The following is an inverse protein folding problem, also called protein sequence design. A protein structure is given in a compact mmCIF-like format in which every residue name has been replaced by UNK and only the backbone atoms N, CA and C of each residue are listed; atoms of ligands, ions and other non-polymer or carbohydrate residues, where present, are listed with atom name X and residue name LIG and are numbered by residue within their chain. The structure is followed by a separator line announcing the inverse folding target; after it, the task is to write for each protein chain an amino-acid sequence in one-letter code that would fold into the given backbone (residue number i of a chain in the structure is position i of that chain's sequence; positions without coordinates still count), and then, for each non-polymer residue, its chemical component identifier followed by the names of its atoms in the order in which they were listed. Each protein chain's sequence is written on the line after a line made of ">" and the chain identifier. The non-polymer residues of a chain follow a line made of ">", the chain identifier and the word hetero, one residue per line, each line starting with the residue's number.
data_IF_074735924768
#
_entry.id   IF_074735924768
#
_cell.length_a   1.000
_cell.length_b   1.000
_cell.length_c   1.000
_cell.angle_alpha   90.00
_cell.angle_beta   90.00
_cell.angle_gamma   90.00
#
_symmetry.space_group_name_H-M   'P 1'
#
loop_
_entity.id
_entity.type
_entity.pdbx_description
1 polymer ?
#
# COMPACT_ATOMS: atom_id res chain seq x y z
N UNK A 1 -1.50 -14.98 18.64
CA UNK A 1 -2.23 -13.96 17.63
C UNK A 1 -1.06 -13.06 18.30
N UNK A 2 -0.03 -12.67 17.60
CA UNK A 2 0.60 -11.57 18.18
C UNK A 2 -0.30 -10.02 17.39
N UNK A 3 0.24 -8.73 17.95
CA UNK A 3 0.10 -7.44 17.44
C UNK A 3 0.45 -7.35 16.25
N UNK A 4 1.66 -8.10 15.61
CA UNK A 4 2.55 -8.57 14.21
C UNK A 4 1.32 -8.79 13.26
N UNK A 5 0.26 -9.82 13.09
CA UNK A 5 -0.46 -10.01 12.84
C UNK A 5 -1.63 -8.81 12.01
N UNK A 6 -1.03 -7.79 12.49
CA UNK A 6 -2.69 -6.61 11.90
C UNK A 6 -1.20 -5.58 11.49
N UNK A 7 -1.01 -6.05 10.35
CA UNK A 7 0.21 -5.76 9.17
C UNK A 7 -0.24 -4.04 9.03
N UNK A 8 0.25 -3.13 10.01
CA UNK A 8 0.27 -1.67 10.25
C UNK A 8 1.64 -1.01 8.98
N UNK A 9 1.48 -0.58 7.92
CA UNK A 9 2.59 -0.16 7.11
C UNK A 9 2.51 1.13 7.10
N UNK A 10 3.45 1.73 7.77
CA UNK A 10 3.48 3.29 8.16
C UNK A 10 4.09 3.91 7.57
N UNK A 11 4.50 5.25 7.07
CA UNK A 11 4.97 5.76 6.52
C UNK A 11 5.60 5.91 4.80
N UNK A 12 6.16 6.77 4.28
CA UNK A 12 5.89 7.03 3.19
C UNK A 12 6.68 5.85 2.28
N UNK A 13 8.31 5.54 2.47
CA UNK A 13 8.83 4.94 2.30
C UNK A 13 7.93 3.66 2.26
N UNK A 14 7.55 2.96 3.22
CA UNK A 14 7.48 1.46 3.53
C UNK A 14 6.09 1.10 2.75
N UNK A 15 5.27 1.94 2.50
CA UNK A 15 4.09 2.07 1.60
C UNK A 15 4.26 1.66 0.02
N UNK A 16 5.63 2.45 -0.40
CA UNK A 16 6.14 2.51 -1.34
C UNK A 16 6.83 0.99 -1.73
N UNK A 17 7.29 1.04 -0.72
CA UNK A 17 7.57 -0.49 -0.77
C UNK A 17 7.02 -1.91 -0.91
N UNK A 18 5.93 -1.59 -0.11
CA UNK A 18 4.62 -2.53 -0.35
C UNK A 18 4.05 -2.17 -1.60
N UNK A 19 3.43 -1.52 -2.24
CA UNK A 19 2.83 -1.01 -3.04
C UNK A 19 4.10 -1.49 -4.90
N UNK A 20 5.17 -1.48 -4.75
CA UNK A 20 6.20 -1.36 -5.18
C UNK A 20 6.51 -0.34 -6.55
N UNK A 21 5.92 0.62 -5.35
CA UNK A 21 6.17 2.50 -5.96
C UNK A 21 7.23 2.66 -6.36
N UNK A 22 7.71 3.59 -7.38
CA UNK A 22 9.44 4.19 -7.31
C UNK A 22 8.87 5.64 -6.68
N UNK A 23 7.31 6.31 -6.79
CA UNK A 23 7.86 7.63 -6.42
C UNK A 23 6.04 7.93 -5.56
N UNK A 24 6.27 8.73 -4.33
CA UNK A 24 4.62 8.94 -4.04
C UNK A 24 4.14 9.73 -4.62
N UNK A 25 4.32 10.59 -5.52
CA UNK A 25 3.72 11.08 -6.51
C UNK A 25 2.64 10.24 -7.60
N UNK A 26 3.03 8.95 -7.53
CA UNK A 26 2.71 7.92 -8.25
C UNK A 26 1.33 7.60 -7.51
N UNK A 27 1.82 7.44 -6.20
CA UNK A 27 0.57 7.07 -4.91
C UNK A 27 0.16 8.23 -5.13
N UNK A 28 -0.08 9.23 -4.76
CA UNK A 28 -0.82 11.03 -5.25
C UNK A 28 -1.94 11.09 -6.06
N UNK A 29 -1.47 10.35 -7.47
CA UNK A 29 -1.83 10.26 -8.57
C UNK A 29 -2.95 9.27 -8.56
N UNK A 30 -2.64 8.03 -7.85
CA UNK A 30 -3.77 6.85 -8.16
C UNK A 30 -4.85 7.00 -7.03
N UNK A 31 -4.41 7.62 -5.76
CA UNK A 31 -5.66 8.39 -4.94
C UNK A 31 -6.44 9.04 -5.56
N UNK A 32 -5.91 10.11 -6.66
CA UNK A 32 -7.12 10.99 -7.22
C UNK A 32 -7.95 9.98 -8.33
N UNK A 33 -7.42 9.01 -8.89
CA UNK A 33 -7.81 8.76 -9.94
C UNK A 33 -8.61 7.13 -9.55
N UNK A 34 -8.72 6.88 -8.30
CA UNK A 34 -9.20 5.80 -8.01
C UNK A 34 -9.80 6.12 -6.36
N UNK A 35 -10.55 6.24 -6.37
CA UNK A 35 -11.57 6.30 -4.49
C UNK A 35 -11.31 5.20 -3.91
N UNK A 36 -11.39 4.16 -4.32
CA UNK A 36 -11.07 2.91 -3.41
C UNK A 36 -10.04 2.76 -3.14
N UNK A 37 -8.41 2.90 -3.74
CA UNK A 37 -7.26 2.88 -3.61
C UNK A 37 -7.03 4.12 -2.38
N UNK A 38 -7.62 5.37 -2.58
CA UNK A 38 -7.97 6.33 -1.62
C UNK A 38 -8.20 5.89 -0.07
N UNK A 39 -8.84 5.32 -0.06
CA UNK A 39 -9.50 4.75 1.38
C UNK A 39 -8.69 4.01 1.87
N UNK A 40 -7.53 3.30 1.78
CA UNK A 40 -6.31 2.87 2.14
C UNK A 40 -5.51 3.73 3.00
N UNK A 41 -5.75 5.01 3.27
CA UNK A 41 -4.44 5.49 3.65
C UNK A 41 -5.05 6.46 4.46
N UNK A 42 -4.76 6.18 5.83
CA UNK A 42 -5.32 6.70 7.09
C UNK A 42 -3.86 7.32 7.34
N UNK A 43 -4.51 8.30 8.44
CA UNK A 43 -3.18 8.99 9.56
C UNK A 43 -3.43 9.03 10.26
N UNK A 44 -1.72 8.78 10.65
CA UNK A 44 -1.52 8.35 12.14
C UNK A 44 -1.60 9.41 13.22
N UNK A 45 -2.62 9.78 13.97
CA UNK A 45 -3.38 10.96 14.95
C UNK A 45 -1.96 11.18 15.97
N UNK A 46 -0.85 10.15 16.31
CA UNK A 46 0.35 10.33 17.19
C UNK A 46 0.96 11.19 16.47
N UNK A 47 1.41 11.08 15.41
CA UNK A 47 2.43 11.27 14.36
C UNK A 47 2.55 12.03 13.04
N UNK A 48 1.27 12.25 12.71
CA UNK A 48 0.71 12.62 11.66
C UNK A 48 1.22 11.83 9.93
N UNK A 49 1.81 10.82 10.30
CA UNK A 49 2.44 10.29 8.92
C UNK A 49 1.20 9.38 8.46
N UNK A 50 1.00 8.99 7.31
CA UNK A 50 0.24 7.72 6.72
C UNK A 50 0.81 6.68 6.89
N UNK A 51 -0.44 5.93 7.16
CA UNK A 51 -0.16 4.40 7.50
C UNK A 51 -1.35 4.35 6.50
N UNK A 52 -1.29 2.11 6.14
CA UNK A 52 -2.00 1.24 5.27
C UNK A 52 -2.29 0.66 6.21
N UNK A 53 -3.41 -0.37 6.38
CA UNK A 53 -3.12 -1.83 7.05
C UNK A 53 -2.96 -2.53 5.81
N UNK A 54 -2.29 -3.17 5.95
CA UNK A 54 -1.75 -4.43 4.71
C UNK A 54 -2.83 -5.52 4.45
N UNK A 55 -3.61 -5.85 5.42
CA UNK A 55 -4.54 -6.89 4.74
C UNK A 55 -6.00 -6.22 3.88
N UNK A 56 -6.08 -4.62 4.57
CA UNK A 56 -7.13 -4.16 3.65
C UNK A 56 -6.47 -3.65 1.86
N UNK A 57 -5.24 -3.61 2.21
CA UNK A 57 -4.40 -2.94 0.84
C UNK A 57 -4.18 -4.32 0.18
N UNK A 58 -4.32 -5.68 0.88
CA UNK A 58 -4.50 -6.68 0.03
C UNK A 58 -5.55 -7.06 -0.81
N UNK A 59 -6.32 -6.97 -0.17
CA UNK A 59 -7.85 -7.53 -0.37
C UNK A 59 -8.18 -6.51 -1.79
N UNK A 60 -7.93 -5.10 -1.35
CA UNK A 60 -8.30 -4.19 -2.61
C UNK A 60 -7.26 -3.98 -3.57
N UNK A 61 -5.78 -5.09 -3.78
CA UNK A 61 -5.23 -5.84 -4.47
C UNK A 61 -6.05 -6.69 -5.66
N UNK A 62 -6.54 -7.95 -4.89
CA UNK A 62 -6.86 -8.64 -5.20
C UNK A 62 -8.56 -8.19 -5.66
N UNK A 63 -8.99 -7.93 -5.35
CA UNK A 63 -10.49 -6.97 -5.97
C UNK A 63 -9.98 -6.45 -7.08
N UNK A 64 -9.16 -5.39 -7.33
CA UNK A 64 -8.77 -4.69 -8.22
C UNK A 64 -8.20 -5.38 -9.50
N UNK A 65 -8.17 -6.50 -8.98
CA UNK A 65 -7.27 -7.25 -10.24
C UNK A 65 -5.94 -7.10 -10.54
N UNK A 66 -5.52 -6.11 -9.48
CA UNK A 66 -4.06 -6.56 -9.16
C UNK A 66 -2.99 -7.17 -8.57
N UNK A 67 -2.57 -8.54 -8.70
CA UNK A 67 -1.61 -9.30 -8.52
C UNK A 67 -0.37 -8.70 -8.55
N UNK A 68 0.07 -9.03 -7.00
CA UNK A 68 1.77 -8.02 -6.35
C UNK A 68 2.29 -8.60 -8.29
N UNK A 69 2.82 -7.92 -8.45
CA UNK A 69 4.30 -8.17 -9.83
C UNK A 69 4.83 -9.16 -9.40
N UNK A 70 4.79 -10.40 -9.59
CA UNK A 70 6.36 -11.23 -8.77
C UNK A 70 7.62 -10.11 -9.66
N UNK A 71 8.20 -10.56 -8.20
CA UNK A 71 9.55 -9.75 -8.86
C UNK A 71 10.21 -10.38 -10.11
N UNK A 72 10.35 -10.09 -11.05
CA UNK A 72 10.91 -9.83 -12.50
C UNK A 72 11.77 -11.33 -12.09
N UNK A 73 11.78 -12.71 -12.18
CA UNK A 73 12.83 -13.25 -12.27
C UNK A 73 13.12 -13.14 -13.66
N UNK A 74 14.35 -13.02 -13.99
CA UNK A 74 14.92 -12.77 -15.37
C UNK A 74 15.48 -14.25 -16.07
N UNK A 75 14.22 -14.42 -16.81
CA UNK A 75 14.40 -15.96 -17.49
C UNK A 75 15.70 -15.71 -18.46
N UNK A 76 17.03 -15.97 -18.30
CA UNK A 76 17.42 -16.07 -19.28
C UNK A 76 17.48 -17.57 -19.65
#
# INVERSE_FOLDING_TARGET
>A
MTLEDVGIIEGRAAILRFFGVASWNTIRLRRANDPGFGMLFHRNPANGRPFIVANEAAQWMIRAGKKPRPARGHSR
#
